data_IF_773689898799
#
_entry.id   IF_773689898799
#
_cell.length_a   1.000
_cell.length_b   1.000
_cell.length_c   1.000
_cell.angle_alpha   90.00
_cell.angle_beta   90.00
_cell.angle_gamma   90.00
#
_symmetry.space_group_name_H-M   'P 1'
#
loop_
_entity.id
_entity.type
_entity.pdbx_description
1 polymer ?
#
# COMPACT_ATOMS: atom_id res chain seq x y z
N UNK A 1 -6.69 -17.82 -28.42
CA UNK A 1 -7.46 -17.98 -27.08
C UNK A 1 -8.37 -16.67 -27.75
N UNK A 2 -9.99 -17.56 -27.72
CA UNK A 2 -10.85 -16.61 -28.43
C UNK A 2 -11.33 -15.77 -27.11
N UNK A 3 -11.59 -14.42 -27.89
CA UNK A 3 -11.61 -13.20 -27.08
C UNK A 3 -12.64 -13.53 -25.73
N UNK A 4 -13.87 -13.86 -26.08
CA UNK A 4 -14.41 -14.76 -24.69
C UNK A 4 -13.78 -15.22 -23.93
N UNK A 5 -13.00 -15.63 -24.13
CA UNK A 5 -12.48 -17.21 -23.54
C UNK A 5 -11.34 -16.79 -22.56
N UNK A 6 -10.49 -15.36 -23.08
CA UNK A 6 -9.22 -14.47 -22.94
C UNK A 6 -10.34 -13.55 -21.43
N UNK A 7 -11.47 -12.79 -21.61
CA UNK A 7 -12.33 -12.53 -20.79
C UNK A 7 -12.54 -12.65 -19.96
N UNK A 8 -13.21 -14.06 -19.89
CA UNK A 8 -13.84 -14.77 -18.99
C UNK A 8 -12.72 -15.42 -17.89
N UNK A 9 -10.82 -15.07 -18.54
CA UNK A 9 -9.75 -15.84 -17.82
C UNK A 9 -9.37 -14.56 -17.31
N UNK A 10 -9.62 -13.27 -17.36
CA UNK A 10 -9.07 -12.62 -16.79
C UNK A 10 -9.97 -11.71 -15.37
N UNK A 11 -11.58 -11.82 -16.00
CA UNK A 11 -12.68 -11.57 -14.60
C UNK A 11 -12.12 -12.86 -13.73
N UNK A 12 -11.77 -14.16 -13.77
CA UNK A 12 -11.61 -15.23 -12.92
C UNK A 12 -10.37 -14.72 -11.92
N UNK A 13 -9.21 -14.14 -13.00
CA UNK A 13 -8.13 -14.06 -12.16
C UNK A 13 -8.22 -12.86 -11.11
N UNK A 14 -9.01 -11.54 -11.56
CA UNK A 14 -9.23 -10.95 -10.50
C UNK A 14 -10.41 -11.36 -9.38
N UNK A 15 -11.15 -11.99 -9.80
CA UNK A 15 -11.91 -12.53 -8.64
C UNK A 15 -11.18 -13.34 -7.89
N UNK A 16 -10.21 -13.73 -8.39
CA UNK A 16 -9.12 -15.37 -6.86
C UNK A 16 -8.87 -14.08 -6.23
N UNK A 17 -7.76 -12.86 -7.32
CA UNK A 17 -7.17 -11.57 -6.49
C UNK A 17 -8.08 -11.85 -5.09
N UNK A 18 -9.57 -11.01 -5.40
CA UNK A 18 -9.94 -10.16 -4.42
C UNK A 18 -10.61 -11.48 -3.40
N UNK A 19 -10.65 -12.26 -3.27
CA UNK A 19 -10.67 -13.56 -2.58
C UNK A 19 -9.93 -13.67 -1.58
N UNK A 20 -8.91 -13.84 -2.60
CA UNK A 20 -7.71 -14.31 -1.83
C UNK A 20 -6.92 -13.25 -0.28
N UNK A 21 -7.27 -11.73 -0.96
CA UNK A 21 -7.25 -10.80 -0.45
C UNK A 21 -8.27 -10.75 0.68
N UNK A 22 -9.56 -11.12 0.33
CA UNK A 22 -10.76 -10.40 1.70
C UNK A 22 -10.13 -11.91 2.61
N UNK A 23 -9.75 -12.71 2.04
CA UNK A 23 -9.67 -14.29 3.27
C UNK A 23 -8.17 -13.64 3.88
N UNK A 24 -7.59 -12.68 3.84
CA UNK A 24 -6.22 -12.60 3.85
C UNK A 24 -6.18 -11.79 4.78
N UNK A 25 -6.96 -10.47 4.56
CA UNK A 25 -7.97 -9.33 5.84
C UNK A 25 -8.45 -10.38 6.75
N UNK A 26 -9.08 -11.05 6.80
CA UNK A 26 -10.36 -11.84 7.88
C UNK A 26 -9.91 -13.23 8.15
N UNK A 27 -9.12 -13.64 8.00
CA UNK A 27 -8.65 -15.13 8.21
C UNK A 27 -8.12 -15.14 9.71
N UNK A 28 -7.79 -14.26 10.16
CA UNK A 28 -8.12 -14.30 11.93
C UNK A 28 -9.28 -14.66 12.40
N UNK A 29 -9.97 -13.69 11.91
CA UNK A 29 -11.46 -13.52 12.24
C UNK A 29 -12.29 -15.07 12.36
N UNK A 30 -12.18 -15.35 11.09
CA UNK A 30 -12.73 -16.74 10.85
C UNK A 30 -12.48 -17.63 11.23
N UNK A 31 -11.01 -17.38 11.79
CA UNK A 31 -10.58 -18.95 12.32
C UNK A 31 -10.62 -18.49 13.57
N UNK A 32 -10.65 -17.66 14.66
CA UNK A 32 -11.67 -17.22 15.60
C UNK A 32 -13.25 -17.66 15.79
N UNK A 33 -14.09 -17.31 14.66
CA UNK A 33 -15.38 -17.69 14.55
C UNK A 33 -15.35 -19.33 14.47
N UNK A 34 -14.38 -20.16 14.30
CA UNK A 34 -14.51 -21.70 14.26
C UNK A 34 -13.59 -22.13 15.74
N UNK A 35 -13.08 -21.78 16.23
CA UNK A 35 -11.82 -21.75 17.36
C UNK A 35 -12.99 -21.17 18.59
N UNK A 36 -13.46 -20.30 18.33
CA UNK A 36 -14.66 -19.80 19.81
C UNK A 36 -15.56 -20.84 20.63
N UNK A 37 -16.24 -21.81 19.39
CA UNK A 37 -16.67 -23.33 20.63
C UNK A 37 -16.12 -24.24 21.03
N UNK A 38 -14.79 -24.25 20.26
CA UNK A 38 -13.98 -24.70 20.97
C UNK A 38 -12.98 -24.52 21.95
N UNK A 39 -12.84 -23.56 22.67
CA UNK A 39 -12.00 -22.66 23.67
C UNK A 39 -13.15 -23.03 25.26
N UNK A 40 -14.20 -23.06 24.68
CA UNK A 40 -15.32 -23.36 26.11
C UNK A 40 -15.03 -24.62 26.64
N UNK A 41 -14.66 -25.89 26.13
CA UNK A 41 -14.34 -26.85 27.02
C UNK A 41 -12.84 -27.11 27.26
N UNK A 42 -12.03 -26.27 26.81
CA UNK A 42 -10.99 -26.30 27.27
C UNK A 42 -10.56 -25.93 29.03
N UNK A 43 -11.23 -25.14 29.30
CA UNK A 43 -11.15 -24.50 30.13
C UNK A 43 -12.24 -25.14 31.33
N UNK A 44 -12.72 -26.54 30.99
CA UNK A 44 -13.06 -26.96 32.22
C UNK A 44 -12.78 -27.88 32.68
N UNK A 45 -11.36 -28.12 32.80
CA UNK A 45 -10.53 -28.36 33.69
C UNK A 45 -10.35 -27.66 35.56
N UNK A 46 -10.80 -27.08 34.95
CA UNK A 46 -10.88 -25.69 36.77
C UNK A 46 -11.95 -26.49 37.48
N UNK A 47 -13.11 -26.96 36.80
CA UNK A 47 -14.23 -27.55 36.70
C UNK A 47 -14.51 -29.01 37.95
N UNK A 48 -13.13 -29.43 37.07
CA UNK A 48 -12.65 -31.01 38.14
C UNK A 48 -11.91 -31.42 38.76
N UNK A 49 -10.97 -30.12 39.10
CA UNK A 49 -9.65 -30.09 39.63
C UNK A 49 -10.16 -29.28 40.92
N UNK A 50 -10.81 -28.17 40.89
CA UNK A 50 -10.72 -26.97 42.54
C UNK A 50 -11.93 -27.34 42.80
N UNK A 51 -12.92 -28.45 42.95
CA UNK A 51 -14.16 -28.57 43.10
C UNK A 51 -13.36 -29.15 44.89
N UNK A 52 -12.64 -29.36 44.48
CA UNK A 52 -12.46 -30.12 46.63
C UNK A 52 -11.44 -28.45 47.41
N UNK A 53 -11.86 -27.65 46.86
CA UNK A 53 -11.12 -26.72 47.43
C UNK A 53 -11.22 -25.54 47.13
N UNK A 54 -12.20 -24.22 47.78
CA UNK A 54 -12.47 -23.16 47.91
C UNK A 54 -13.72 -22.25 46.88
N UNK A 55 -14.76 -22.55 47.89
CA UNK A 55 -15.68 -21.49 47.06
C UNK A 55 -16.27 -20.77 45.91
N UNK A 56 -17.55 -20.87 45.61
CA UNK A 56 -17.65 -20.85 43.91
C UNK A 56 -17.81 -19.14 43.63
N UNK A 57 -17.84 -18.28 44.36
CA UNK A 57 -17.73 -16.55 43.86
C UNK A 57 -15.98 -16.44 43.10
N UNK A 58 -15.10 -17.34 43.20
CA UNK A 58 -13.37 -17.02 42.64
C UNK A 58 -13.20 -18.28 41.62
N UNK A 59 -14.10 -18.99 41.59
CA UNK A 59 -14.35 -19.97 40.41
C UNK A 59 -14.77 -19.54 38.56
N UNK A 60 -15.49 -18.91 38.67
CA UNK A 60 -16.39 -18.25 37.75
C UNK A 60 -15.44 -16.85 37.07
N UNK A 61 -14.78 -16.23 37.92
CA UNK A 61 -13.97 -15.16 37.76
C UNK A 61 -12.71 -15.85 36.82
N UNK A 62 -12.08 -16.97 37.67
CA UNK A 62 -10.95 -17.67 36.88
C UNK A 62 -11.48 -18.37 35.95
N UNK A 63 -12.29 -18.70 35.12
CA UNK A 63 -13.25 -19.22 34.35
C UNK A 63 -12.77 -18.55 32.84
N UNK A 64 -13.30 -16.92 33.12
CA UNK A 64 -13.67 -15.70 32.21
C UNK A 64 -12.61 -15.45 32.15
N UNK A 65 -11.42 -15.31 32.92
CA UNK A 65 -10.35 -14.79 32.83
C UNK A 65 -9.31 -15.89 32.26
N UNK A 66 -9.39 -17.51 32.18
CA UNK A 66 -8.60 -18.15 31.64
C UNK A 66 -8.96 -18.66 30.27
N UNK A 67 -10.48 -18.62 30.03
CA UNK A 67 -10.76 -18.37 28.72
C UNK A 67 -10.44 -17.25 27.74
N UNK A 68 -10.23 -16.28 28.18
CA UNK A 68 -10.30 -15.27 27.51
C UNK A 68 -8.40 -15.16 27.68
N UNK A 69 -8.03 -15.36 27.98
CA UNK A 69 -5.97 -15.24 27.97
C UNK A 69 -5.47 -16.82 27.17
N UNK A 70 -6.30 -17.50 27.05
CA UNK A 70 -6.33 -18.81 26.33
C UNK A 70 -6.47 -17.99 24.51
N UNK A 71 -8.20 -17.71 24.59
CA UNK A 71 -8.21 -17.29 23.06
C UNK A 71 -7.38 -16.01 22.38
N UNK A 72 -6.79 -14.97 23.69
CA UNK A 72 -6.42 -14.07 23.03
C UNK A 72 -5.03 -14.43 22.79
N UNK A 73 -4.31 -15.71 23.40
CA UNK A 73 -2.45 -16.19 23.07
C UNK A 73 -3.15 -16.70 21.75
N UNK A 74 -4.09 -17.69 21.55
CA UNK A 74 -4.03 -18.19 20.42
C UNK A 74 -4.36 -17.14 19.42
N UNK A 75 -5.22 -16.87 19.05
CA UNK A 75 -5.33 -15.29 18.46
C UNK A 75 -4.63 -14.84 18.31
N UNK A 76 -3.53 -14.41 18.68
CA UNK A 76 -1.79 -13.47 18.50
C UNK A 76 -0.93 -14.73 17.32
N UNK A 77 -1.05 -15.94 17.87
CA UNK A 77 -0.02 -17.12 17.05
C UNK A 77 -0.81 -17.29 16.31
N UNK A 78 -2.43 -17.52 15.69
CA UNK A 78 -2.72 -17.23 14.27
C UNK A 78 -2.67 -16.06 13.65
N UNK A 79 -2.92 -14.69 14.23
CA UNK A 79 -2.38 -13.69 13.43
C UNK A 79 -1.23 -13.71 13.14
N UNK A 80 0.01 -14.36 13.71
CA UNK A 80 1.48 -14.63 13.30
C UNK A 80 1.60 -15.14 12.61
N UNK A 81 0.62 -16.45 11.83
CA UNK A 81 0.86 -17.42 11.17
C UNK A 81 0.38 -16.60 9.44
N UNK A 82 -0.75 -16.25 10.06
CA UNK A 82 -1.35 -15.50 8.86
C UNK A 82 -0.47 -14.00 8.01
N UNK A 83 0.24 -13.33 9.11
CA UNK A 83 1.18 -12.39 8.60
C UNK A 83 2.19 -12.57 8.27
N UNK A 84 2.81 -14.15 8.69
CA UNK A 84 3.80 -14.47 7.88
C UNK A 84 3.33 -14.42 6.22
N UNK A 85 2.42 -15.36 6.30
CA UNK A 85 1.70 -15.97 4.64
C UNK A 85 1.15 -14.35 4.00
N UNK A 86 0.81 -14.00 4.68
CA UNK A 86 0.67 -12.10 4.11
C UNK A 86 1.26 -11.20 3.21
N UNK A 87 2.87 -11.62 4.22
CA UNK A 87 4.09 -10.70 4.33
C UNK A 87 4.38 -10.94 2.78
N UNK A 88 4.46 -12.40 2.95
CA UNK A 88 4.87 -13.11 1.57
C UNK A 88 3.91 -12.84 0.31
N UNK A 89 2.50 -12.76 0.57
CA UNK A 89 1.60 -12.23 -0.52
C UNK A 89 2.14 -10.89 -0.85
N UNK A 90 2.23 -10.05 0.43
CA UNK A 90 2.74 -8.21 -0.27
C UNK A 90 3.30 -8.28 -0.77
N UNK A 91 4.95 -9.29 -0.80
CA UNK A 91 5.67 -9.04 -2.00
C UNK A 91 5.98 -9.54 -3.32
N UNK A 92 4.58 -10.68 -3.21
CA UNK A 92 4.35 -10.95 -4.36
C UNK A 92 3.73 -10.03 -5.27
N UNK A 93 2.28 -9.26 -5.00
CA UNK A 93 1.80 -8.08 -5.25
C UNK A 93 2.93 -7.20 -5.65
N UNK A 94 3.87 -6.48 -4.53
CA UNK A 94 4.73 -5.67 -5.26
C UNK A 94 5.81 -6.10 -5.76
N UNK A 95 6.04 -6.69 -6.27
CA UNK A 95 7.28 -7.62 -7.62
C UNK A 95 6.55 -7.99 -8.91
N UNK A 96 5.12 -8.63 -8.75
CA UNK A 96 4.79 -9.17 -9.77
C UNK A 96 3.62 -8.18 -10.21
N UNK A 97 2.62 -7.32 -9.52
CA UNK A 97 1.37 -6.92 -10.12
C UNK A 97 1.52 -5.55 -10.41
N UNK A 98 2.38 -5.07 -8.96
CA UNK A 98 2.52 -3.18 -9.31
C UNK A 98 4.40 -3.05 -9.65
N UNK A 99 4.48 -2.67 -10.99
CA UNK A 99 5.72 -2.25 -11.17
C UNK A 99 6.25 -1.36 -10.48
N UNK A 100 7.45 -2.00 -9.56
CA UNK A 100 7.69 -1.03 -8.13
C UNK A 100 8.30 0.38 -9.31
N UNK A 101 7.39 1.21 -9.15
CA UNK A 101 7.82 2.38 -8.66
C UNK A 101 9.07 3.30 -7.81
N UNK A 102 9.99 3.93 -8.31
CA UNK A 102 11.60 4.28 -7.76
C UNK A 102 10.77 4.89 -6.43
N UNK A 103 9.90 5.27 -6.34
CA UNK A 103 9.40 5.74 -4.71
C UNK A 103 8.72 4.59 -3.74
N UNK A 104 8.71 3.56 -4.28
CA UNK A 104 8.21 2.09 -3.75
C UNK A 104 9.37 1.47 -3.46
N UNK A 105 10.23 0.94 -4.43
CA UNK A 105 11.65 0.51 -3.67
C UNK A 105 12.26 1.56 -2.64
N UNK A 106 12.00 2.65 -2.36
CA UNK A 106 12.44 2.97 -1.38
C UNK A 106 11.90 3.28 -0.03
N UNK A 107 10.54 3.27 -0.73
CA UNK A 107 9.99 3.34 1.23
C UNK A 107 8.62 2.18 0.10
N UNK A 108 8.72 0.53 0.90
CA UNK A 108 8.06 -0.08 0.64
C UNK A 108 6.56 -0.13 1.72
N UNK A 109 6.57 0.39 2.85
CA UNK A 109 5.14 0.62 3.57
C UNK A 109 5.07 -0.93 3.89
N UNK A 110 6.03 -1.88 4.06
CA UNK A 110 5.72 -3.03 4.85
C UNK A 110 6.08 -3.17 6.59
N UNK A 111 5.30 -3.69 7.07
CA UNK A 111 5.84 -3.71 8.48
C UNK A 111 4.92 -5.27 9.08
N UNK A 112 6.14 -5.96 9.31
CA UNK A 112 5.79 -7.40 10.03
C UNK A 112 4.84 -7.05 11.27
N UNK A 113 4.47 -6.07 12.07
CA UNK A 113 3.64 -6.08 13.15
C UNK A 113 3.47 -6.98 14.03
N UNK A 114 3.63 -8.29 14.41
CA UNK A 114 4.21 -8.74 15.33
C UNK A 114 4.51 -8.47 16.96
N UNK A 115 5.16 -7.46 16.85
CA UNK A 115 5.58 -6.51 17.88
C UNK A 115 4.39 -5.92 18.53
N UNK A 116 3.08 -5.73 18.10
CA UNK A 116 2.12 -5.11 18.40
C UNK A 116 1.16 -6.68 19.39
N UNK A 117 1.93 -7.79 19.39
CA UNK A 117 0.86 -8.87 19.82
C UNK A 117 1.99 -8.75 21.44
N UNK A 118 2.72 -8.35 22.10
CA UNK A 118 3.63 -7.73 23.18
C UNK A 118 2.81 -7.02 24.00
N UNK A 119 2.28 -6.06 23.59
CA UNK A 119 1.09 -4.75 24.45
C UNK A 119 -0.10 -5.78 24.16
N UNK A 120 -0.74 -6.18 23.29
CA UNK A 120 -1.68 -6.79 23.68
C UNK A 120 -2.32 -8.30 24.71
N UNK A 121 -1.17 -8.96 23.99
CA UNK A 121 -1.09 -10.00 25.18
C UNK A 121 -0.54 -9.72 26.43
N UNK A 122 -0.31 -8.88 27.12
CA UNK A 122 0.56 -8.03 28.32
C UNK A 122 -1.05 -7.32 28.68
N UNK A 123 -1.64 -6.80 27.95
CA UNK A 123 -3.08 -6.35 28.44
C UNK A 123 -3.91 -7.26 28.69
N UNK A 124 -3.76 -8.64 27.47
CA UNK A 124 -5.05 -9.44 28.05
C UNK A 124 -4.87 -10.26 29.48
N UNK A 125 -3.32 -10.58 29.06
CA UNK A 125 -3.13 -11.14 30.76
C UNK A 125 -3.20 -10.44 31.93
N UNK A 126 -3.23 -8.84 31.85
CA UNK A 126 -3.02 -8.06 33.07
C UNK A 126 -4.66 -7.45 33.61
N UNK A 127 -5.55 -8.40 32.55
CA UNK A 127 -6.79 -8.14 33.32
C UNK A 127 -7.11 -8.39 34.76
N UNK A 128 -5.78 -9.87 34.89
CA UNK A 128 -5.87 -10.54 36.22
C UNK A 128 -5.30 -9.51 37.19
N UNK A 129 -4.01 -8.66 36.97
CA UNK A 129 -3.40 -8.03 37.96
C UNK A 129 -4.45 -6.97 38.25
N UNK A 130 -4.26 -7.54 40.03
CA UNK A 130 -5.40 -6.32 40.84
C UNK A 130 -5.04 -5.45 41.16
N UNK A 131 -5.66 -4.09 40.99
CA UNK A 131 -5.93 -2.76 41.22
C UNK A 131 -4.85 -1.55 41.65
N UNK A 132 -3.46 -2.32 42.45
CA UNK A 132 -2.62 -1.49 42.87
C UNK A 132 -1.71 -0.70 41.83
N UNK A 133 -1.29 -1.64 40.85
CA UNK A 133 -0.08 -1.31 39.93
C UNK A 133 -1.06 -0.52 39.10
N UNK A 134 -1.98 -0.39 38.51
CA UNK A 134 -2.97 -0.26 37.28
C UNK A 134 -2.69 0.82 36.48
N UNK A 135 -2.55 2.20 36.98
CA UNK A 135 -2.07 3.47 36.33
C UNK A 135 -0.46 3.08 36.08
N UNK A 136 0.45 2.95 36.52
CA UNK A 136 2.00 2.64 36.26
C UNK A 136 1.99 1.44 34.81
N UNK A 137 0.98 0.40 35.30
CA UNK A 137 1.04 -0.87 34.15
C UNK A 137 0.69 -0.16 32.89
N UNK A 138 -0.49 0.64 32.73
CA UNK A 138 -1.20 1.28 31.55
C UNK A 138 -0.02 2.27 31.06
N UNK A 139 0.26 3.16 31.46
CA UNK A 139 1.70 3.86 31.25
C UNK A 139 2.72 2.77 30.21
N UNK A 140 3.31 1.95 30.80
CA UNK A 140 4.27 0.63 30.33
C UNK A 140 3.08 0.23 29.38
N UNK A 141 1.86 -0.02 28.89
CA UNK A 141 1.85 -0.63 27.84
C UNK A 141 1.19 0.78 26.72
N UNK A 142 0.71 1.55 26.68
CA UNK A 142 1.33 2.60 26.56
C UNK A 142 2.16 3.01 25.55
N UNK A 143 3.33 3.29 25.94
CA UNK A 143 4.85 2.97 25.82
C UNK A 143 4.78 2.03 24.81
N UNK A 144 5.13 0.88 25.64
CA UNK A 144 5.24 -0.48 24.42
C UNK A 144 3.89 -0.12 23.33
N UNK A 145 3.11 -0.08 23.18
CA UNK A 145 2.54 -0.01 21.50
C UNK A 145 2.07 1.31 21.38
N UNK A 146 3.02 2.73 21.40
CA UNK A 146 3.58 3.85 20.80
C UNK A 146 4.46 3.14 20.10
N UNK A 147 5.66 2.84 20.75
CA UNK A 147 7.09 2.12 19.92
C UNK A 147 6.63 0.96 18.83
N UNK A 148 5.79 -0.09 19.09
CA UNK A 148 5.20 -0.63 18.20
C UNK A 148 4.30 -0.17 16.99
N UNK A 149 3.98 0.60 17.18
CA UNK A 149 2.95 1.50 15.96
C UNK A 149 3.88 2.95 15.70
N UNK A 150 4.97 3.52 16.02
CA UNK A 150 5.85 4.12 15.53
C UNK A 150 6.36 4.13 14.04
N UNK A 151 6.52 2.59 13.52
CA UNK A 151 6.80 2.98 12.06
C UNK A 151 5.35 2.86 11.03
N UNK A 152 4.20 3.07 11.70
CA UNK A 152 3.26 3.39 10.75
C UNK A 152 2.69 4.48 11.30
N UNK A 153 3.10 5.06 11.98
CA UNK A 153 3.19 6.70 12.41
C UNK A 153 4.27 7.45 11.50
N UNK A 154 5.25 7.05 11.24
CA UNK A 154 6.24 7.12 10.45
C UNK A 154 6.27 7.54 8.76
N UNK A 155 5.19 6.21 8.34
CA UNK A 155 5.19 6.06 6.96
C UNK A 155 3.67 6.95 6.98
N UNK A 156 2.90 7.05 7.56
CA UNK A 156 1.50 8.21 7.39
C UNK A 156 2.23 9.60 7.09
N UNK A 157 3.25 10.39 8.09
CA UNK A 157 3.81 11.39 8.05
C UNK A 157 4.23 11.71 6.71
N UNK A 158 5.41 10.64 6.45
CA UNK A 158 5.91 10.61 4.79
C UNK A 158 4.91 10.27 3.84
N UNK A 159 3.75 10.14 3.60
CA UNK A 159 3.02 10.00 2.74
C UNK A 159 1.90 11.19 2.81
N UNK A 160 1.96 11.50 3.61
CA UNK A 160 0.98 13.20 4.29
C UNK A 160 1.88 14.23 3.41
N UNK A 161 3.46 13.71 3.76
CA UNK A 161 4.47 15.05 3.51
C UNK A 161 4.44 15.30 1.74
N UNK A 162 4.41 13.60 0.91
CA UNK A 162 4.52 13.29 -0.21
C UNK A 162 3.46 14.04 -0.95
N UNK A 163 2.26 13.48 -0.33
CA UNK A 163 0.35 13.71 -1.17
C UNK A 163 0.48 15.44 -1.09
N UNK A 164 1.51 15.93 -0.05
CA UNK A 164 0.89 17.72 0.19
C UNK A 164 1.67 18.11 -0.57
N UNK A 165 2.89 17.59 -1.40
CA UNK A 165 3.74 18.03 -2.17
C UNK A 165 3.19 17.82 -3.59
N UNK A 166 2.65 16.84 -3.70
CA UNK A 166 2.46 16.15 -4.79
C UNK A 166 1.02 17.25 -4.97
N UNK A 167 0.26 17.91 -4.17
CA UNK A 167 -1.04 18.90 -4.13
C UNK A 167 -0.38 19.92 -5.36
N UNK A 168 0.62 20.60 -4.14
CA UNK A 168 1.31 21.93 -4.72
C UNK A 168 1.67 21.44 -6.02
N UNK A 169 2.42 20.62 -6.87
CA UNK A 169 3.13 20.43 -7.85
C UNK A 169 1.50 20.09 -8.80
N UNK A 170 0.61 20.78 -8.92
CA UNK A 170 -0.64 19.79 -9.25
C UNK A 170 -0.45 18.57 -10.20
N UNK A 171 0.29 17.27 -8.92
CA UNK A 171 0.84 15.65 -10.02
C UNK A 171 -0.40 15.27 -10.48
N UNK A 172 -1.79 15.60 -9.77
CA UNK A 172 -3.10 15.29 -9.98
C UNK A 172 -3.49 15.67 -10.93
N UNK A 173 -3.75 15.15 -12.33
CA UNK A 173 -4.84 15.46 -13.18
C UNK A 173 -5.91 15.74 -13.28
N UNK A 174 -6.66 14.52 -12.71
CA UNK A 174 -8.03 14.40 -11.95
C UNK A 174 -8.20 14.46 -11.17
N UNK A 175 -9.33 14.72 -10.49
CA UNK A 175 -10.03 15.10 -9.15
C UNK A 175 -10.60 13.76 -8.93
N UNK A 176 -10.40 12.90 -9.72
CA UNK A 176 -10.73 11.52 -9.04
C UNK A 176 -9.86 10.92 -8.63
N UNK A 177 -8.31 11.10 -9.04
CA UNK A 177 -7.37 10.53 -8.27
C UNK A 177 -6.97 10.88 -7.10
N UNK A 178 -6.65 12.36 -6.81
CA UNK A 178 -6.24 13.33 -5.91
C UNK A 178 -7.66 13.10 -4.63
N UNK A 179 -9.13 12.73 -5.07
CA UNK A 179 -10.00 12.22 -4.29
C UNK A 179 -9.71 11.03 -3.78
N UNK A 180 -9.20 9.64 -4.20
CA UNK A 180 -8.91 8.78 -4.02
C UNK A 180 -8.34 8.50 -3.13
N UNK A 181 -7.10 9.23 -2.95
CA UNK A 181 -5.47 9.13 -2.38
C UNK A 181 -5.91 10.21 -1.30
N UNK A 182 -7.05 11.15 -1.16
CA UNK A 182 -7.38 11.80 0.39
C UNK A 182 -8.18 10.68 1.32
N UNK A 183 -9.28 9.99 0.42
CA UNK A 183 -9.72 9.12 1.19
C UNK A 183 -8.89 7.88 1.51
N UNK A 184 -7.57 7.24 0.95
CA UNK A 184 -7.08 6.67 1.54
C UNK A 184 -6.02 7.24 2.51
N UNK A 185 -5.51 8.53 2.40
CA UNK A 185 -4.99 8.81 3.41
C UNK A 185 -5.85 8.98 4.99
N UNK A 186 -6.84 9.46 4.84
CA UNK A 186 -7.95 9.42 5.87
C UNK A 186 -7.62 7.74 6.43
N UNK A 187 -8.24 6.87 5.40
CA UNK A 187 -8.51 5.71 6.22
C UNK A 187 -7.16 4.87 6.66
N UNK A 188 -6.12 5.40 6.11
CA UNK A 188 -5.08 5.11 6.48
C UNK A 188 -4.71 5.44 8.17
N UNK A 189 -4.85 6.84 8.44
CA UNK A 189 -5.00 7.93 9.84
C UNK A 189 -6.06 6.88 10.98
N UNK A 190 -7.13 6.95 10.13
CA UNK A 190 -7.99 6.38 10.86
C UNK A 190 -8.07 4.76 11.25
N UNK A 191 -7.42 3.91 10.81
CA UNK A 191 -7.12 2.62 11.27
C UNK A 191 -5.55 2.58 12.61
N UNK A 192 -4.47 3.18 11.82
CA UNK A 192 -3.60 3.83 12.73
C UNK A 192 -4.21 4.16 14.08
N UNK A 193 -5.06 4.97 14.36
CA UNK A 193 -5.32 6.18 15.11
C UNK A 193 -6.35 4.82 16.11
N UNK A 194 -7.36 4.38 15.49
CA UNK A 194 -8.26 3.48 16.44
C UNK A 194 -7.78 1.98 16.90
N UNK A 195 -6.23 1.71 16.06
CA UNK A 195 -5.62 0.43 16.63
C UNK A 195 -4.59 0.86 17.77
N UNK A 196 -3.97 1.74 17.69
CA UNK A 196 -3.11 2.46 18.54
C UNK A 196 -4.27 2.41 19.89
N UNK A 197 -5.52 3.04 20.24
CA UNK A 197 -5.90 3.54 21.07
C UNK A 197 -6.79 2.10 21.70
N UNK A 198 -7.20 1.08 20.55
CA UNK A 198 -7.93 -0.05 21.27
C UNK A 198 -6.87 -0.85 21.70
N UNK A 199 -5.11 -1.12 21.04
CA UNK A 199 -4.18 -2.17 21.51
C UNK A 199 -3.98 -1.22 23.10
N UNK A 200 -3.88 0.02 23.13
CA UNK A 200 -3.40 0.62 24.19
C UNK A 200 -4.29 0.73 25.84
N UNK A 201 -5.69 1.05 25.57
CA UNK A 201 -6.54 1.49 26.63
C UNK A 201 -7.87 0.06 26.13
N UNK A 202 -8.08 -0.30 25.01
CA UNK A 202 -9.08 -1.50 24.32
C UNK A 202 -10.81 -0.46 25.01
N UNK A 203 -10.78 0.70 24.25
CA UNK A 203 -11.89 1.35 24.42
C UNK A 203 -13.20 1.33 23.79
N UNK A 204 -12.38 0.68 22.61
CA UNK A 204 -13.66 0.16 21.47
C UNK A 204 -14.36 -0.63 21.62
N UNK A 205 -15.48 -1.34 21.45
CA UNK A 205 -15.97 -2.21 21.14
C UNK A 205 -16.07 -2.69 20.28
N UNK A 206 -15.99 -3.98 20.18
CA UNK A 206 -15.74 -5.12 18.75
C UNK A 206 -16.93 -4.59 18.20
N UNK A 207 -16.39 -3.79 16.69
CA UNK A 207 -16.67 -4.07 15.61
C UNK A 207 -17.00 -4.71 15.11
N UNK A 208 -18.35 -5.04 13.90
CA UNK A 208 -18.50 -6.57 12.96
C UNK A 208 -19.06 -5.46 11.42
N UNK A 209 -18.25 -5.79 10.75
CA UNK A 209 -18.55 -5.54 9.10
C UNK A 209 -18.50 -6.65 8.59
N UNK A 210 -20.19 -7.10 8.00
CA UNK A 210 -20.52 -8.41 7.49
C UNK A 210 -20.12 -9.79 8.31
N UNK A 211 -20.36 -9.39 9.39
CA UNK A 211 -19.93 -10.27 11.02
C UNK A 211 -19.04 -10.64 11.25
N UNK A 212 -17.97 -9.54 10.60
CA UNK A 212 -16.24 -10.03 10.78
C UNK A 212 -15.88 -9.27 11.92
N UNK A 213 -15.15 -9.36 12.62
CA UNK A 213 -14.26 -8.21 13.66
C UNK A 213 -13.40 -7.22 12.95
N UNK A 214 -13.40 -6.38 13.23
CA UNK A 214 -12.24 -5.30 12.30
C UNK A 214 -11.00 -4.79 13.39
N UNK A 215 -11.21 -5.26 14.62
CA UNK A 215 -10.12 -4.48 15.42
C UNK A 215 -9.05 -6.12 15.44
N UNK A 216 -7.60 -4.90 16.00
CA UNK A 216 -6.80 -6.00 16.01
C UNK A 216 -6.94 -7.26 17.46
N UNK A 217 -6.88 -8.65 17.64
CA UNK A 217 -6.08 -9.72 16.12
C UNK A 217 -6.61 -9.78 15.11
N UNK A 218 -8.23 -9.56 15.16
CA UNK A 218 -9.19 -9.98 14.36
C UNK A 218 -9.57 -9.82 12.63
N UNK A 219 -8.43 -8.58 12.62
CA UNK A 219 -8.31 -7.90 11.45
C UNK A 219 -6.85 -7.84 11.27
N UNK A 220 -6.34 -8.11 9.93
CA UNK A 220 -4.91 -7.79 9.14
C UNK A 220 -4.80 -6.64 9.00
N UNK A 221 -4.71 -5.57 9.81
CA UNK A 221 -4.86 -4.28 9.57
C UNK A 221 -3.12 -3.96 8.66
N UNK A 222 -1.78 -4.66 9.30
CA UNK A 222 -0.76 -4.02 8.40
C UNK A 222 -1.00 -4.09 7.06
N UNK A 223 -1.38 -5.58 6.84
CA UNK A 223 -2.16 -5.85 5.33
C UNK A 223 -2.68 -4.72 4.62
N UNK A 224 -4.04 -4.13 5.50
CA UNK A 224 -4.75 -3.05 4.42
C UNK A 224 -3.95 -1.88 4.74
N UNK A 225 -3.24 -1.54 5.44
CA UNK A 225 -2.46 -0.33 5.97
C UNK A 225 -1.44 -0.21 4.06
N UNK A 226 -1.22 -1.39 3.97
CA UNK A 226 0.03 -1.27 2.58
C UNK A 226 -0.77 -1.43 1.69
N UNK A 227 -1.60 -2.04 1.70
CA UNK A 227 -2.54 -1.88 0.55
C UNK A 227 -3.06 -0.15 0.22
N UNK A 228 -3.41 0.63 0.86
CA UNK A 228 -3.90 2.25 1.20
C UNK A 228 -2.66 3.16 0.53
N UNK A 229 -1.75 2.45 1.24
CA UNK A 229 0.19 3.28 1.21
C UNK A 229 0.34 2.48 -0.62
N UNK A 230 0.02 1.18 -1.17
CA UNK A 230 0.16 1.21 -2.05
C UNK A 230 -0.67 1.89 -3.32
N UNK A 231 -2.33 2.16 -2.97
CA UNK A 231 -3.13 3.09 -3.68
C UNK A 231 -2.70 4.08 -3.69
N UNK A 232 -1.84 4.94 -2.59
CA UNK A 232 -1.33 5.89 -2.79
C UNK A 232 -0.32 6.58 -4.14
N UNK A 233 1.07 5.75 -3.46
CA UNK A 233 1.86 5.53 -4.22
C UNK A 233 1.81 5.03 -5.85
N UNK A 234 0.48 4.39 -6.18
CA UNK A 234 0.41 4.15 -7.73
C UNK A 234 -0.11 5.24 -8.90
N UNK A 235 -0.06 6.09 -8.19
CA UNK A 235 -0.34 7.11 -8.83
C UNK A 235 0.89 8.33 -9.58
N UNK A 236 0.59 7.80 -11.10
CA UNK A 236 1.90 8.18 -12.26
C UNK A 236 1.62 9.22 -12.95
N UNK A 237 1.99 10.74 -12.98
CA UNK A 237 1.49 11.63 -14.18
C UNK A 237 2.49 11.53 -15.23
N UNK A 238 1.70 11.27 -16.27
CA UNK A 238 1.94 11.47 -17.80
C UNK A 238 2.63 12.70 -17.95
N UNK A 239 3.46 13.03 -18.51
CA UNK A 239 4.44 13.74 -19.44
C UNK A 239 4.68 14.18 -20.33
N UNK A 240 4.42 15.18 -21.14
CA UNK A 240 4.57 15.61 -22.27
C UNK A 240 5.69 14.70 -22.85
N UNK A 241 5.67 14.11 -23.85
CA UNK A 241 6.37 13.39 -24.80
C UNK A 241 7.53 14.01 -25.61
N UNK A 242 9.06 13.33 -25.51
CA UNK A 242 10.19 14.42 -26.15
C UNK A 242 10.54 13.29 -27.54
N UNK A 243 11.33 13.80 -27.81
CA UNK A 243 11.49 13.06 -29.30
C UNK A 243 12.60 13.45 -29.67
N UNK A 244 13.17 12.32 -29.38
CA UNK A 244 14.77 12.95 -29.64
C UNK A 244 15.54 12.48 -31.08
N UNK A 245 15.62 13.16 -32.17
CA UNK A 245 16.71 13.29 -33.10
C UNK A 245 17.82 12.76 -33.25
N UNK A 246 18.35 11.83 -33.72
CA UNK A 246 19.43 10.75 -33.00
C UNK A 246 20.08 11.10 -35.05
N UNK A 247 20.76 11.83 -34.50
CA UNK A 247 21.36 12.67 -36.35
C UNK A 247 22.28 11.73 -36.92
N UNK A 248 23.13 10.79 -36.24
CA UNK A 248 24.09 9.96 -36.19
C UNK A 248 23.58 8.50 -36.93
N UNK A 249 22.71 7.80 -36.61
CA UNK A 249 21.53 6.44 -36.81
C UNK A 249 20.80 6.99 -37.65
N UNK A 250 20.38 8.45 -37.70
CA UNK A 250 19.49 8.78 -38.64
C UNK A 250 17.65 8.01 -38.18
N UNK A 251 17.61 8.33 -36.88
CA UNK A 251 16.46 7.74 -36.09
C UNK A 251 15.71 8.56 -35.29
N UNK A 252 14.14 8.74 -35.25
CA UNK A 252 13.93 8.93 -33.96
C UNK A 252 13.66 8.28 -33.14
N UNK A 253 13.60 8.43 -31.55
CA UNK A 253 13.33 7.93 -30.57
C UNK A 253 12.11 8.87 -29.82
N UNK A 254 11.09 8.21 -29.58
CA UNK A 254 10.17 9.13 -28.66
C UNK A 254 9.53 8.06 -27.43
N UNK A 255 10.36 9.70 -26.18
CA UNK A 255 10.66 8.87 -24.88
C UNK A 255 8.58 9.16 -24.00
N UNK A 256 8.34 8.61 -23.50
CA UNK A 256 6.69 9.06 -22.84
C UNK A 256 7.30 8.41 -21.41
N UNK A 257 7.60 9.82 -20.71
CA UNK A 257 8.19 9.90 -19.01
C UNK A 257 6.53 9.74 -18.42
N UNK A 258 6.82 8.82 -17.22
CA UNK A 258 6.09 8.54 -15.93
C UNK A 258 6.80 9.28 -15.10
N UNK A 259 6.02 10.09 -14.18
CA UNK A 259 6.88 10.56 -12.72
C UNK A 259 5.99 9.98 -12.01
N UNK A 260 6.60 9.68 -10.84
CA UNK A 260 5.89 9.34 -9.49
C UNK A 260 5.62 10.35 -8.93
N UNK A 261 4.84 10.30 -7.63
CA UNK A 261 4.04 11.45 -6.42
C UNK A 261 5.41 12.00 -6.54
N UNK A 262 6.64 11.42 -6.50
CA UNK A 262 7.91 12.50 -5.92
C UNK A 262 8.56 13.73 -7.09
N UNK A 263 7.59 13.04 -7.81
CA UNK A 263 7.59 14.04 -9.44
C UNK A 263 9.40 13.55 -9.89
N UNK A 264 10.08 12.53 -10.05
CA UNK A 264 11.17 11.71 -10.59
C UNK A 264 10.25 10.86 -11.36
N UNK A 265 11.42 10.68 -12.41
CA UNK A 265 11.28 9.68 -13.71
C UNK A 265 10.96 8.22 -13.05
N UNK A 266 9.68 7.43 -13.34
CA UNK A 266 9.78 6.14 -13.49
C UNK A 266 10.17 5.35 -14.43
N UNK A 267 11.31 4.71 -14.23
CA UNK A 267 11.78 3.84 -15.30
C UNK A 267 11.01 2.58 -15.25
N UNK A 268 10.18 2.05 -14.63
CA UNK A 268 9.74 0.91 -14.84
C UNK A 268 7.95 0.98 -15.67
N UNK A 269 7.70 2.56 -15.36
CA UNK A 269 6.14 3.10 -16.19
C UNK A 269 6.50 3.94 -17.10
N UNK A 270 8.01 4.69 -17.71
CA UNK A 270 8.38 5.09 -18.56
C UNK A 270 8.61 4.28 -20.10
N UNK A 271 7.91 4.65 -20.85
CA UNK A 271 8.90 3.75 -22.08
C UNK A 271 9.65 4.58 -23.58
N UNK A 272 10.43 4.04 -23.67
CA UNK A 272 11.08 4.63 -25.36
C UNK A 272 11.51 3.91 -25.80
N UNK A 273 10.62 4.11 -27.71
CA UNK A 273 10.86 3.89 -28.37
C UNK A 273 11.10 4.21 -29.80
N UNK A 274 11.84 3.45 -30.55
CA UNK A 274 12.21 4.36 -32.16
C UNK A 274 10.80 3.74 -32.99
N UNK A 275 10.45 5.05 -33.68
CA UNK A 275 9.44 5.88 -34.68
C UNK A 275 9.99 4.95 -35.85
N UNK A 276 9.21 4.92 -36.75
CA UNK A 276 9.25 4.54 -37.98
C UNK A 276 9.55 5.46 -39.37
N UNK A 277 9.71 6.44 -38.53
CA UNK A 277 10.07 7.88 -39.75
C UNK A 277 11.80 7.76 -39.47
N UNK A 278 12.20 8.40 -40.98
CA UNK A 278 13.58 8.93 -40.84
C UNK A 278 13.94 10.40 -40.81
N UNK A 279 15.09 10.73 -39.75
CA UNK A 279 15.55 12.33 -39.99
C UNK A 279 15.40 12.60 -41.07
N UNK A 280 16.06 11.77 -42.29
CA UNK A 280 16.76 12.64 -43.31
C UNK A 280 15.55 12.39 -44.58
N UNK A 281 14.20 12.02 -44.27
CA UNK A 281 13.44 11.99 -45.25
C UNK A 281 11.92 12.30 -44.71
N UNK A 282 12.28 12.65 -43.29
CA UNK A 282 10.96 13.59 -42.64
C UNK A 282 10.92 14.88 -42.74
N UNK A 283 9.69 15.76 -43.57
CA UNK A 283 9.21 16.75 -43.91
C UNK A 283 8.96 17.30 -42.57
N UNK A 284 9.32 19.23 -42.59
CA UNK A 284 8.83 19.76 -41.59
C UNK A 284 7.32 18.93 -41.29
N UNK A 285 6.68 18.97 -42.16
CA UNK A 285 4.99 18.99 -41.80
C UNK A 285 5.00 17.65 -40.89
N UNK A 286 5.81 16.73 -41.55
CA UNK A 286 5.88 15.06 -40.63
C UNK A 286 6.24 15.48 -39.22
N UNK A 287 7.53 16.67 -38.94
CA UNK A 287 7.98 16.30 -37.60
C UNK A 287 7.34 17.73 -36.81
N UNK A 288 6.37 18.34 -37.15
CA UNK A 288 5.38 19.46 -36.59
C UNK A 288 4.18 18.30 -35.96
N UNK A 289 4.09 17.70 -36.68
CA UNK A 289 2.83 16.23 -36.65
C UNK A 289 3.34 15.36 -35.85
N UNK A 290 4.40 15.48 -35.04
CA UNK A 290 4.90 14.13 -33.68
C UNK A 290 4.30 14.58 -32.50
N UNK A 291 3.61 14.08 -31.82
CA UNK A 291 3.64 14.47 -30.28
C UNK A 291 4.62 14.88 -29.52
N UNK A 292 5.36 15.95 -30.00
CA UNK A 292 6.15 16.13 -28.62
C UNK A 292 6.92 17.01 -28.86
N UNK A 293 8.05 17.74 -27.77
CA UNK A 293 8.98 18.26 -28.34
C UNK A 293 10.34 17.96 -28.54
N UNK A 294 11.13 18.20 -30.11
CA UNK A 294 11.83 17.69 -30.74
C UNK A 294 13.23 18.05 -29.92
N UNK A 295 14.29 17.04 -29.61
CA UNK A 295 15.10 17.28 -28.90
C UNK A 295 16.12 16.84 -30.39
N UNK A 296 17.66 17.33 -30.77
CA UNK A 296 18.26 16.75 -31.35
C UNK A 296 19.60 16.82 -30.80
N UNK A 297 20.32 15.21 -31.30
CA UNK A 297 21.51 14.40 -30.28
C UNK A 297 22.27 13.95 -31.96
N UNK A 298 23.40 13.86 -31.02
CA UNK A 298 24.23 13.59 -31.95
C UNK A 298 24.54 12.26 -32.51
N UNK A 299 24.90 11.39 -31.23
CA UNK A 299 25.18 9.66 -31.12
C UNK A 299 23.71 9.18 -30.43
N UNK A 300 23.25 7.93 -30.70
CA UNK A 300 22.57 7.41 -29.96
C UNK A 300 23.01 6.36 -28.52
N UNK A 301 24.41 6.60 -28.41
CA UNK A 301 25.09 6.60 -26.70
C UNK A 301 24.57 7.96 -25.84
N UNK A 302 24.55 8.83 -26.59
CA UNK A 302 23.90 10.14 -25.64
C UNK A 302 22.49 9.76 -24.81
N UNK A 303 22.00 8.57 -25.51
CA UNK A 303 20.68 8.87 -24.82
C UNK A 303 20.81 7.94 -23.53
N UNK A 304 21.88 7.11 -23.31
CA UNK A 304 21.95 6.04 -22.61
C UNK A 304 22.37 6.67 -21.09
N UNK A 305 22.49 7.81 -21.18
CA UNK A 305 22.87 8.53 -20.16
C UNK A 305 21.86 9.16 -19.85
N UNK A 306 21.06 9.37 -20.75
CA UNK A 306 19.60 10.70 -20.37
C UNK A 306 18.53 9.65 -20.42
N UNK A 307 18.07 8.95 -20.92
CA UNK A 307 16.89 8.18 -20.49
C UNK A 307 16.57 7.54 -19.47
N UNK A 308 15.49 7.41 -19.02
CA UNK A 308 15.35 6.51 -17.27
C UNK A 308 14.87 4.80 -17.75
N UNK A 309 14.99 5.06 -18.74
CA UNK A 309 14.43 2.99 -19.39
C UNK A 309 14.97 2.77 -20.44
N UNK A 310 15.22 2.03 -20.72
CA UNK A 310 15.99 1.07 -21.83
C UNK A 310 14.85 1.03 -22.92
N UNK A 311 15.58 1.58 -24.30
CA UNK A 311 14.93 1.67 -25.42
C UNK A 311 14.22 0.66 -26.23
N UNK A 312 12.73 0.38 -26.29
CA UNK A 312 12.01 -0.90 -26.89
C UNK A 312 12.68 -1.16 -28.16
N UNK A 313 12.41 -2.64 -28.58
CA UNK A 313 12.76 -2.87 -29.83
C UNK A 313 11.75 -2.52 -31.08
N UNK A 314 10.70 -2.88 -29.95
CA UNK A 314 9.50 -2.48 -31.08
C UNK A 314 9.43 -1.13 -31.60
N UNK A 315 9.47 -0.70 -32.92
CA UNK A 315 9.11 0.30 -34.04
C UNK A 315 7.74 0.66 -33.75
N UNK A 316 7.55 1.98 -33.31
CA UNK A 316 6.04 2.39 -33.93
C UNK A 316 5.87 3.31 -34.98
N UNK A 317 4.97 2.44 -35.79
CA UNK A 317 4.29 3.58 -36.98
C UNK A 317 3.92 5.02 -36.56
N UNK A 318 4.22 6.05 -37.15
CA UNK A 318 3.67 6.82 -37.03
C UNK A 318 2.47 6.62 -37.78
N UNK A 319 1.07 6.53 -36.53
CA UNK A 319 -0.11 6.59 -37.53
C UNK A 319 -0.47 8.02 -37.96
N UNK A 320 -0.79 8.19 -39.56
CA UNK A 320 -1.20 8.87 -40.12
C UNK A 320 -2.38 9.59 -39.52
N UNK A 321 -2.36 10.87 -39.51
CA UNK A 321 -2.99 11.74 -38.85
C UNK A 321 -4.96 11.85 -39.55
N UNK A 322 -5.05 11.95 -37.72
CA UNK A 322 -6.61 12.53 -37.80
C UNK A 322 -6.15 13.81 -37.19
N UNK A 323 -6.74 14.65 -37.93
CA UNK A 323 -6.79 16.43 -37.48
C UNK A 323 -7.81 16.50 -36.26
N UNK A 324 -6.82 16.19 -35.12
CA UNK A 324 -7.59 16.83 -33.79
C UNK A 324 -6.03 16.83 -32.68
N UNK A 325 -5.79 18.26 -32.96
CA UNK A 325 -5.03 17.94 -31.37
C UNK A 325 -5.87 17.97 -30.31
N UNK A 326 -5.40 16.62 -29.03
CA UNK A 326 -6.22 16.40 -27.78
C UNK A 326 -6.10 17.62 -27.11
N UNK A 327 -6.98 18.04 -26.54
CA UNK A 327 -7.11 19.30 -25.60
C UNK A 327 -6.45 19.08 -24.57
N UNK A 328 -5.48 18.65 -24.33
CA UNK A 328 -4.29 18.84 -23.43
C UNK A 328 -3.99 20.36 -23.06
N UNK A 329 -4.85 20.92 -22.09
CA UNK A 329 -4.52 22.27 -21.65
C UNK A 329 -3.44 21.86 -20.43
N UNK A 330 -2.55 21.88 -20.40
CA UNK A 330 -1.61 21.60 -19.16
C UNK A 330 -1.39 23.35 -19.22
N UNK A 331 -2.01 23.93 -17.69
CA UNK A 331 -2.03 24.44 -17.44
C UNK A 331 -0.78 25.52 -16.56
N UNK A 332 -0.08 26.47 -17.06
CA UNK A 332 1.59 26.88 -17.03
C UNK A 332 1.45 26.67 -15.33
N UNK A 333 3.00 26.82 -15.21
CA UNK A 333 3.84 26.80 -14.04
C UNK A 333 3.57 27.46 -13.75
N UNK A 334 3.03 28.28 -12.25
CA UNK A 334 3.18 29.39 -11.64
C UNK A 334 4.83 29.58 -11.43
N UNK A 335 5.29 31.11 -11.84
CA UNK A 335 6.39 31.26 -11.65
C UNK A 335 7.17 31.39 -9.81
N UNK A 336 6.02 31.25 -9.52
CA UNK A 336 6.49 31.42 -7.70
C UNK A 336 6.46 29.89 -7.09
N UNK A 337 7.33 29.06 -7.28
CA UNK A 337 7.69 28.34 -6.59
C UNK A 337 9.02 28.53 -5.60
N UNK A 338 9.05 28.59 -4.35
CA UNK A 338 10.42 28.91 -3.82
C UNK A 338 11.25 27.50 -3.71
N UNK A 339 12.39 27.92 -4.19
CA UNK A 339 13.38 26.76 -4.46
C UNK A 339 14.10 26.05 -3.45
N UNK A 340 13.38 26.29 -1.94
CA UNK A 340 14.15 25.71 -1.07
C UNK A 340 13.52 24.30 -0.67
N UNK A 341 13.08 23.67 -1.42
CA UNK A 341 12.49 22.30 -1.37
C UNK A 341 13.06 21.52 -2.24
N UNK A 342 14.48 21.40 -2.68
CA UNK A 342 15.34 20.43 -3.28
C UNK A 342 16.15 19.46 -2.76
N UNK A 343 16.17 20.00 -1.17
CA UNK A 343 16.89 19.25 -0.08
C UNK A 343 15.84 18.15 0.14
N UNK A 344 16.39 16.40 0.06
CA UNK A 344 15.53 15.49 0.06
C UNK A 344 16.91 14.45 0.45
N UNK A 345 18.33 14.55 1.08
CA UNK A 345 19.00 13.64 1.79
C UNK A 345 17.34 12.82 2.28
#
# INVERSE_FOLDING_TARGET
MHPKVKKSWEILKICVFFLTLFTLLFATSIINFYLTPRFSGLCDFYDYGILFFINATSSDVTKEECESQRRATILFIVFCLVRLISNKFENFIGTKFLRTCSVRSTFPGRHFGAALGFPYLTRSLSKSIRVGSAPVFLVIIFASTSIAFYPYAKDFSKLSRLIYNAVQRRHYLYNRSMILTFISIYFYFSTVLIELLDVSFGIYCPQTIFGFQILFPNFNFPMFLYILHTIILHHHRAMPAIIYEVNGEDCFIQLNRMRCITNKDCPQMSTAFPLDALPSKTTTIQRRAFDGRIIQIRQYRELDDILPCKVSTQVRKVSTFTSRPPSYAVPPLPRDLPSTILDLE
#
